data_IF_824711400954
#
_entry.id   IF_824711400954
#
_cell.length_a   1.000
_cell.length_b   1.000
_cell.length_c   1.000
_cell.angle_alpha   90.00
_cell.angle_beta   90.00
_cell.angle_gamma   90.00
#
_symmetry.space_group_name_H-M   'P 1'
#
loop_
_entity.id
_entity.type
_entity.pdbx_description
1 polymer ?
#
# COMPACT_ATOMS: atom_id res chain seq x y z
N UNK A 1 -0.81 -17.53 -13.32
CA UNK A 1 -1.21 -16.33 -13.03
C UNK A 1 -0.80 -15.84 -14.67
N UNK A 2 0.69 -16.09 -15.12
CA UNK A 2 1.62 -15.52 -16.48
C UNK A 2 0.03 -15.45 -17.53
N UNK A 3 -0.32 -16.24 -17.44
CA UNK A 3 -1.38 -16.65 -19.12
C UNK A 3 -2.00 -15.64 -19.13
N UNK A 4 -3.11 -15.19 -18.08
CA UNK A 4 -3.90 -14.30 -17.82
C UNK A 4 -3.49 -12.85 -18.39
N UNK A 5 -2.43 -12.36 -17.94
CA UNK A 5 -1.47 -11.34 -18.17
C UNK A 5 -1.16 -11.11 -19.71
N UNK A 6 -0.36 -12.36 -19.95
CA UNK A 6 -0.16 -12.69 -21.18
C UNK A 6 -1.24 -12.01 -22.39
N UNK A 7 -2.63 -12.50 -22.29
CA UNK A 7 -3.91 -12.52 -22.79
C UNK A 7 -4.25 -11.23 -23.14
N UNK A 8 -4.63 -10.90 -21.71
CA UNK A 8 -4.79 -8.79 -21.70
C UNK A 8 -3.74 -8.20 -22.14
N UNK A 9 -2.60 -8.56 -21.94
CA UNK A 9 -1.46 -7.67 -22.87
C UNK A 9 -1.85 -7.79 -24.53
N UNK A 10 -1.80 -9.36 -25.31
CA UNK A 10 -2.45 -9.32 -26.60
C UNK A 10 -3.63 -8.67 -26.45
N UNK A 11 -4.95 -9.08 -25.88
CA UNK A 11 -6.01 -8.12 -26.34
C UNK A 11 -5.84 -6.91 -26.85
N UNK A 12 -5.90 -6.41 -25.68
CA UNK A 12 -4.72 -4.74 -25.70
C UNK A 12 -3.97 -4.40 -27.09
N UNK A 13 -2.71 -4.85 -27.36
CA UNK A 13 -2.14 -4.75 -28.39
C UNK A 13 -3.38 -4.48 -29.97
N UNK A 14 -4.24 -5.80 -29.73
CA UNK A 14 -5.12 -6.03 -31.09
C UNK A 14 -5.81 -4.62 -30.95
N UNK A 15 -6.20 -4.36 -30.04
CA UNK A 15 -6.99 -2.70 -29.99
C UNK A 15 -6.49 -2.02 -30.22
N UNK A 16 -4.80 -1.40 -30.36
CA UNK A 16 -4.39 -0.30 -30.87
C UNK A 16 -3.71 -0.01 -29.81
N UNK A 17 -3.44 -0.61 -28.47
CA UNK A 17 -3.11 0.39 -27.28
C UNK A 17 -1.45 0.49 -27.50
N UNK A 18 -0.96 1.40 -26.67
CA UNK A 18 0.58 1.40 -27.16
C UNK A 18 1.39 1.39 -25.46
N UNK A 19 0.26 1.39 -24.39
CA UNK A 19 1.22 0.79 -23.30
C UNK A 19 -0.05 0.10 -22.16
N UNK A 20 0.78 -0.83 -21.76
CA UNK A 20 0.03 -1.29 -20.66
C UNK A 20 0.55 -1.31 -19.15
N UNK A 21 -0.56 -0.90 -18.57
CA UNK A 21 0.15 -0.50 -17.06
C UNK A 21 -0.36 -1.52 -16.76
N UNK A 22 0.82 -2.05 -15.24
CA UNK A 22 0.66 -3.72 -15.14
C UNK A 22 0.90 -3.28 -13.23
N UNK A 23 0.02 -1.95 -13.07
CA UNK A 23 -0.15 -1.14 -11.44
C UNK A 23 1.17 -1.30 -10.82
N UNK A 24 0.90 -0.31 -10.10
CA UNK A 24 2.31 0.21 -8.93
C UNK A 24 2.74 -1.18 -8.38
N UNK A 25 4.19 -1.16 -8.10
CA UNK A 25 4.88 -1.47 -6.74
C UNK A 25 5.19 -1.00 -5.53
N UNK A 26 4.38 -0.63 -4.85
CA UNK A 26 4.62 0.75 -3.92
C UNK A 26 6.27 0.32 -2.90
N UNK A 27 6.67 1.89 -3.18
CA UNK A 27 7.96 2.13 -1.69
C UNK A 27 9.06 0.99 -2.29
N UNK A 28 9.35 0.46 -3.24
CA UNK A 28 10.15 -0.77 -4.11
C UNK A 28 11.34 0.31 -4.30
N UNK A 29 11.51 1.55 -4.23
CA UNK A 29 12.57 2.29 -4.23
C UNK A 29 12.46 3.44 -2.57
N UNK A 30 11.72 3.14 -1.89
CA UNK A 30 12.06 4.23 -0.46
C UNK A 30 13.35 4.23 0.30
N UNK A 31 14.04 4.94 0.51
CA UNK A 31 15.12 4.71 1.30
C UNK A 31 16.70 4.26 1.06
N UNK A 32 16.62 3.84 0.06
CA UNK A 32 17.84 3.44 -0.59
C UNK A 32 18.81 4.41 -0.79
N UNK A 33 18.55 5.77 -1.23
CA UNK A 33 19.51 6.87 -1.01
C UNK A 33 20.22 7.49 0.03
N UNK A 34 21.90 7.31 -0.46
CA UNK A 34 22.49 8.03 0.71
C UNK A 34 21.88 9.47 1.36
N UNK A 35 21.21 9.85 0.68
CA UNK A 35 20.80 11.41 1.45
C UNK A 35 19.33 11.47 1.53
N UNK A 36 19.03 10.47 2.34
CA UNK A 36 17.33 10.42 2.90
C UNK A 36 17.21 10.48 4.14
N UNK A 37 16.45 11.93 4.36
CA UNK A 37 16.74 12.33 5.90
C UNK A 37 16.02 10.89 6.67
N UNK A 38 16.48 11.05 8.01
CA UNK A 38 16.05 10.28 9.11
C UNK A 38 14.60 9.16 9.38
N UNK A 39 13.61 10.25 8.86
CA UNK A 39 12.36 9.99 8.52
C UNK A 39 11.59 9.02 7.52
N UNK A 40 12.39 8.71 5.90
CA UNK A 40 12.64 8.04 4.81
C UNK A 40 13.21 6.52 5.05
N UNK A 41 14.25 6.37 6.13
CA UNK A 41 15.00 5.35 6.78
C UNK A 41 13.92 4.26 7.92
N UNK A 42 13.55 5.29 8.64
CA UNK A 42 12.47 4.35 9.05
C UNK A 42 10.89 3.94 8.28
N UNK A 43 10.22 4.61 7.00
CA UNK A 43 9.51 4.46 6.15
C UNK A 43 10.24 3.08 5.64
N UNK A 44 11.37 3.35 5.04
CA UNK A 44 11.92 1.83 4.37
C UNK A 44 12.08 0.77 5.29
N UNK A 45 12.25 1.09 6.99
CA UNK A 45 11.94 0.17 7.75
C UNK A 45 10.44 -0.26 8.04
N UNK A 46 9.56 0.20 7.92
CA UNK A 46 8.48 -0.01 7.54
C UNK A 46 7.74 -1.16 6.71
N UNK A 47 8.10 -0.62 5.25
CA UNK A 47 8.58 -1.12 4.20
C UNK A 47 8.97 -2.69 4.64
N UNK A 48 10.24 -2.80 5.11
CA UNK A 48 11.10 -3.75 5.16
C UNK A 48 10.35 -5.07 6.30
N UNK A 49 10.37 -5.01 7.30
CA UNK A 49 9.49 -5.80 8.49
C UNK A 49 7.40 -5.29 7.74
N UNK A 50 7.00 -4.66 7.83
CA UNK A 50 5.79 -5.08 6.86
C UNK A 50 5.47 -5.80 6.06
N UNK A 51 6.06 -6.73 6.00
CA UNK A 51 5.93 -8.13 5.27
C UNK A 51 5.19 -8.64 5.11
N UNK A 52 4.52 -9.29 6.76
CA UNK A 52 3.76 -9.78 7.05
C UNK A 52 2.43 -8.86 7.18
N UNK A 53 1.94 -8.18 5.96
CA UNK A 53 1.10 -7.36 5.35
C UNK A 53 0.69 -7.36 3.72
N UNK A 54 2.27 -7.14 3.56
CA UNK A 54 2.28 -7.52 1.67
C UNK A 54 3.20 -7.99 1.15
N UNK A 55 3.87 -9.35 0.65
CA UNK A 55 5.03 -9.36 -0.16
C UNK A 55 5.63 -8.63 -1.39
N UNK A 56 5.77 -7.32 -0.86
CA UNK A 56 5.94 -6.62 -1.94
C UNK A 56 7.06 -6.63 -3.27
N UNK A 57 7.97 -7.47 -2.45
CA UNK A 57 9.40 -7.57 -2.94
C UNK A 57 8.99 -8.58 -4.02
N UNK A 58 8.08 -9.69 -4.08
CA UNK A 58 8.02 -10.57 -5.15
C UNK A 58 7.16 -10.46 -6.00
N UNK A 59 5.93 -9.20 -5.80
CA UNK A 59 5.39 -8.79 -6.60
C UNK A 59 6.19 -7.40 -7.75
N UNK A 60 6.85 -7.00 -7.18
CA UNK A 60 8.11 -6.22 -7.69
C UNK A 60 8.68 -7.35 -8.88
N UNK A 61 9.60 -8.30 -8.69
CA UNK A 61 9.95 -9.04 -8.97
C UNK A 61 9.02 -9.82 -10.33
N UNK A 62 7.96 -10.37 -9.71
CA UNK A 62 7.25 -11.03 -10.62
C UNK A 62 6.81 -9.76 -11.63
N UNK A 63 6.80 -8.96 -11.62
CA UNK A 63 6.41 -7.63 -12.92
C UNK A 63 7.65 -7.35 -13.93
N UNK A 64 8.88 -7.46 -12.84
CA UNK A 64 9.94 -7.11 -13.78
C UNK A 64 10.45 -7.95 -15.19
N UNK A 65 9.58 -9.08 -14.79
CA UNK A 65 9.40 -9.99 -16.27
C UNK A 65 8.74 -9.69 -17.03
N UNK A 66 7.57 -8.60 -16.93
CA UNK A 66 6.91 -8.17 -18.61
C UNK A 66 6.96 -6.41 -18.34
N UNK A 67 7.47 -5.90 -17.45
CA UNK A 67 7.71 -3.87 -17.45
C UNK A 67 9.25 -3.83 -17.96
N UNK A 68 8.80 -3.07 -19.40
CA UNK A 68 10.30 -2.62 -19.82
C UNK A 68 10.35 -1.13 -19.16
N UNK A 69 9.68 -0.45 -18.69
CA UNK A 69 9.97 0.70 -18.24
C UNK A 69 9.26 1.02 -17.13
N UNK A 70 9.86 1.78 -16.02
CA UNK A 70 9.69 2.11 -14.72
C UNK A 70 9.35 3.76 -14.38
N UNK A 71 7.93 3.42 -13.72
CA UNK A 71 7.68 5.27 -13.70
C UNK A 71 8.10 5.68 -12.46
N UNK A 72 8.59 6.48 -11.54
CA UNK A 72 8.30 6.55 -10.40
C UNK A 72 7.28 7.33 -9.65
N UNK A 73 6.63 6.87 -8.69
CA UNK A 73 5.23 7.29 -8.51
C UNK A 73 5.90 8.17 -7.34
N UNK A 74 5.69 9.60 -6.63
CA UNK A 74 5.31 9.89 -5.01
C UNK A 74 4.55 10.65 -4.19
N UNK A 75 4.48 10.00 -3.11
CA UNK A 75 3.69 11.00 -2.26
C UNK A 75 3.78 12.31 -1.87
N UNK A 76 3.26 13.24 -2.32
CA UNK A 76 3.13 14.47 -1.66
C UNK A 76 2.62 14.77 -0.41
N UNK A 77 3.00 15.60 0.52
CA UNK A 77 3.25 15.88 2.39
C UNK A 77 3.24 17.33 2.56
N UNK A 78 2.89 17.69 4.09
CA UNK A 78 3.20 19.01 4.23
C UNK A 78 4.39 18.41 4.64
N UNK A 79 5.56 19.93 4.73
CA UNK A 79 6.49 20.19 4.89
C UNK A 79 6.30 20.55 6.46
N UNK A 80 6.24 19.86 7.60
CA UNK A 80 6.01 20.02 9.04
C UNK A 80 5.04 18.64 9.41
N UNK A 81 4.55 18.28 8.71
CA UNK A 81 3.70 16.86 9.05
C UNK A 81 4.98 15.59 9.53
N UNK A 82 4.34 14.76 9.83
CA UNK A 82 5.53 13.90 10.11
C UNK A 82 5.20 12.59 8.49
N UNK A 83 5.84 12.44 7.65
CA UNK A 83 6.13 11.69 6.99
C UNK A 83 5.31 9.89 7.01
N UNK A 84 6.12 9.79 8.03
CA UNK A 84 6.14 8.36 8.67
C UNK A 84 4.51 8.49 9.08
N UNK A 85 3.97 9.06 9.95
CA UNK A 85 2.32 9.11 9.92
C UNK A 85 1.62 9.13 8.72
N UNK A 86 1.82 9.96 7.58
CA UNK A 86 1.37 9.97 6.26
C UNK A 86 1.24 8.46 5.28
N UNK A 87 2.30 8.01 5.57
CA UNK A 87 2.76 6.39 5.02
C UNK A 87 1.80 5.32 5.84
N UNK A 88 1.97 5.59 7.10
CA UNK A 88 0.94 4.31 7.76
C UNK A 88 -0.05 5.13 7.37
N UNK A 89 -0.99 6.03 7.24
CA UNK A 89 -2.53 6.28 7.15
C UNK A 89 -2.76 5.45 5.95
N UNK A 90 -1.81 5.69 4.37
CA UNK A 90 -1.90 5.48 3.19
C UNK A 90 -1.70 3.96 3.19
N UNK A 91 -1.05 3.19 4.15
CA UNK A 91 -0.73 2.03 4.00
C UNK A 91 -2.20 1.52 4.60
N UNK A 92 -2.99 1.89 5.90
CA UNK A 92 -3.45 1.50 6.15
C UNK A 92 -5.12 1.47 5.66
N UNK A 93 -5.25 2.51 4.78
CA UNK A 93 -6.80 2.83 4.16
C UNK A 93 -5.96 1.79 2.31
N UNK A 94 -4.78 1.18 2.14
CA UNK A 94 -4.50 0.89 0.68
C UNK A 94 -4.77 -0.79 1.22
N UNK A 95 -4.54 -1.29 2.61
CA UNK A 95 -4.82 -2.47 3.24
C UNK A 95 -6.20 -2.81 3.89
N UNK A 96 -7.33 -1.79 3.80
CA UNK A 96 -8.54 -2.35 4.35
C UNK A 96 -9.36 -3.07 3.33
N UNK A 97 -9.52 -4.42 4.13
CA UNK A 97 -9.91 -5.55 2.97
C UNK A 97 -11.57 -4.49 2.65
N UNK A 98 -11.46 -5.03 0.97
CA UNK A 98 -12.39 -4.16 0.57
C UNK A 98 -14.10 -4.80 1.15
N UNK A 99 -14.22 -5.94 1.67
CA UNK A 99 -15.36 -6.51 2.74
C UNK A 99 -15.40 -6.50 3.64
N UNK A 100 -15.45 -4.84 4.58
CA UNK A 100 -15.54 -4.74 5.78
C UNK A 100 -17.29 -4.00 5.32
N UNK A 101 -18.30 -4.68 5.69
CA UNK A 101 -19.71 -3.55 6.01
C UNK A 101 -18.99 -2.65 7.06
N UNK A 102 -19.90 -1.45 5.99
CA UNK A 102 -19.86 0.05 7.08
C UNK A 102 -20.36 -0.62 8.42
N UNK A 103 -21.05 -1.01 8.69
CA UNK A 103 -21.86 -1.34 10.18
C UNK A 103 -20.80 -1.82 10.94
N UNK A 104 -19.87 -1.93 11.25
CA UNK A 104 -18.96 -2.46 12.43
C UNK A 104 -18.01 -1.69 12.77
N UNK A 105 -18.10 -0.44 13.59
CA UNK A 105 -17.52 0.28 14.74
C UNK A 105 -16.58 -0.89 15.56
N UNK A 106 -15.09 -0.35 15.90
CA UNK A 106 -14.37 -1.04 16.45
C UNK A 106 -14.86 -1.91 17.92
N UNK A 107 -14.58 -3.02 17.80
CA UNK A 107 -14.70 -2.95 19.39
C UNK A 107 -14.62 -2.99 20.74
N UNK A 108 -13.56 -1.34 20.11
CA UNK A 108 -13.45 -0.72 21.62
C UNK A 108 -14.11 0.02 22.31
N UNK A 109 -14.82 0.26 21.34
CA UNK A 109 -16.28 1.24 21.68
C UNK A 109 -17.72 0.57 22.57
N UNK A 110 -17.40 -0.62 22.47
CA UNK A 110 -18.41 -1.65 23.23
C UNK A 110 -17.67 -1.67 24.48
N UNK A 111 -16.37 -1.82 24.58
CA UNK A 111 -15.61 -1.66 25.93
C UNK A 111 -16.29 -0.44 26.85
N UNK A 112 -15.78 0.90 26.27
CA UNK A 112 -16.01 1.99 26.50
C UNK A 112 -17.65 2.63 26.99
N UNK A 113 -18.77 1.85 26.15
CA UNK A 113 -19.75 2.18 26.53
C UNK A 113 -20.50 0.80 27.77
N UNK A 114 -19.97 0.04 27.49
CA UNK A 114 -20.14 -1.07 29.00
C UNK A 114 -20.06 -0.28 30.30
N UNK A 115 -19.03 0.52 30.39
CA UNK A 115 -18.51 1.01 31.54
C UNK A 115 -19.65 1.93 32.26
N UNK A 116 -20.61 2.35 31.61
CA UNK A 116 -21.77 3.52 31.95
C UNK A 116 -23.36 2.80 32.52
N UNK A 117 -23.47 1.59 32.28
CA UNK A 117 -24.59 0.54 32.57
C UNK A 117 -24.59 -0.10 34.28
N UNK A 118 -23.35 0.24 34.79
CA UNK A 118 -23.17 -0.59 36.32
C UNK A 118 -23.00 0.66 37.75
N UNK A 119 -23.94 1.93 37.77
CA UNK A 119 -24.02 2.87 37.98
C UNK A 119 -25.50 3.24 38.51
N UNK A 120 -26.35 2.43 38.67
CA UNK A 120 -27.72 2.63 39.00
C UNK A 120 -27.75 1.32 39.73
N UNK A 121 -27.31 1.12 41.26
CA UNK A 121 -28.31 0.51 42.00
C UNK A 121 -27.70 1.54 43.62
#
# INVERSE_FOLDING_TARGET
>A
MDGVLINLYEESRKKGFKYFDLGMSPLSNVGTSRFSFTQERIVHLIYQYGYKFYSFEGLRSYKDKYVDKWESKYIAYYRGSSLVFSVLQVLLIVNRPRNQNPARIPKLWDLILDTDSKNHR
#
